data_IF_838896157060
#
_entry.id   IF_838896157060
#
_cell.length_a   1.000
_cell.length_b   1.000
_cell.length_c   1.000
_cell.angle_alpha   90.00
_cell.angle_beta   90.00
_cell.angle_gamma   90.00
#
_symmetry.space_group_name_H-M   'P 1'
#
loop_
_entity.id
_entity.type
_entity.pdbx_description
1 polymer ?
#
# COMPACT_ATOMS: atom_id res chain seq x y z
N UNK A 1 -19.78 -2.21 -4.45
CA UNK A 1 -19.43 -2.86 -5.57
C UNK A 1 -17.63 -3.11 -4.98
N UNK A 2 -17.17 -4.43 -5.65
CA UNK A 2 -16.02 -4.32 -4.71
C UNK A 2 -14.83 -4.19 -5.23
N UNK A 3 -14.07 -3.37 -5.10
CA UNK A 3 -12.95 -2.49 -5.45
C UNK A 3 -11.57 -3.77 -5.60
N UNK A 4 -11.32 -3.71 -7.14
CA UNK A 4 -10.13 -5.03 -6.58
C UNK A 4 -8.95 -4.54 -7.26
N UNK A 5 -9.01 -3.50 -8.08
CA UNK A 5 -7.56 -2.74 -8.32
C UNK A 5 -7.40 -1.10 -7.70
N UNK A 6 -5.77 -1.17 -8.17
CA UNK A 6 -5.68 0.82 -7.73
C UNK A 6 -6.51 1.26 -8.91
N UNK A 7 -6.55 1.09 -10.35
CA UNK A 7 -7.02 1.37 -11.77
C UNK A 7 -8.60 1.35 -11.76
N UNK A 8 -9.07 0.26 -10.87
CA UNK A 8 -10.59 0.52 -10.41
C UNK A 8 -10.92 1.62 -9.22
N UNK A 9 -10.10 1.93 -8.01
CA UNK A 9 -10.28 2.84 -7.34
C UNK A 9 -10.09 4.37 -8.07
N UNK A 10 -9.26 4.51 -8.91
CA UNK A 10 -9.17 5.69 -9.38
C UNK A 10 -10.23 5.78 -10.15
N UNK A 11 -10.74 5.15 -11.02
CA UNK A 11 -12.29 5.39 -11.62
C UNK A 11 -13.44 5.61 -10.62
N UNK A 12 -13.79 5.28 -9.73
CA UNK A 12 -14.36 5.48 -8.88
C UNK A 12 -14.37 6.38 -8.20
N UNK A 13 -13.13 6.78 -7.50
CA UNK A 13 -12.67 8.30 -7.21
C UNK A 13 -13.16 9.60 -8.28
N UNK A 14 -13.16 9.13 -9.95
CA UNK A 14 -13.12 9.87 -10.85
C UNK A 14 -14.69 10.22 -10.60
N UNK A 15 -15.78 8.88 -10.54
CA UNK A 15 -17.11 8.86 -10.30
C UNK A 15 -17.94 9.40 -9.27
N UNK A 16 -17.07 9.82 -8.40
CA UNK A 16 -17.74 10.29 -7.03
C UNK A 16 -16.90 11.75 -6.84
N UNK A 17 -16.66 12.27 -7.81
CA UNK A 17 -15.49 13.71 -7.91
C UNK A 17 -14.63 13.94 -6.60
N UNK A 18 -13.81 12.99 -6.49
CA UNK A 18 -12.58 13.18 -5.49
C UNK A 18 -11.52 13.06 -6.01
N UNK A 19 -11.28 12.69 -7.51
CA UNK A 19 -10.30 13.32 -8.26
C UNK A 19 -10.14 14.64 -8.74
N UNK A 20 -8.80 14.85 -8.76
CA UNK A 20 -8.34 15.72 -9.78
C UNK A 20 -7.46 15.06 -10.57
N UNK A 21 -7.33 15.50 -11.69
CA UNK A 21 -6.71 15.21 -12.75
C UNK A 21 -5.94 16.53 -13.44
N UNK A 22 -4.65 16.02 -13.55
CA UNK A 22 -3.31 17.24 -13.98
C UNK A 22 -2.73 16.45 -15.34
N UNK A 23 -2.95 17.19 -16.64
CA UNK A 23 -2.87 17.05 -17.83
C UNK A 23 -1.15 17.83 -18.14
N UNK A 24 -0.95 18.57 -17.47
CA UNK A 24 0.40 19.24 -17.88
C UNK A 24 1.36 18.15 -17.21
N UNK A 25 2.29 18.92 -17.67
CA UNK A 25 3.93 17.99 -17.20
C UNK A 25 4.32 18.33 -15.77
N UNK A 26 4.60 17.70 -15.09
CA UNK A 26 4.86 17.59 -13.86
C UNK A 26 6.25 17.30 -13.61
N UNK A 27 7.45 17.91 -12.99
CA UNK A 27 8.96 16.92 -12.62
C UNK A 27 8.71 16.75 -11.46
N UNK A 28 8.81 15.29 -11.43
CA UNK A 28 8.97 14.39 -10.18
C UNK A 28 9.69 14.48 -9.10
N UNK A 29 10.65 15.62 -9.25
CA UNK A 29 11.57 16.10 -8.49
C UNK A 29 10.98 17.73 -7.79
N UNK A 30 10.91 17.39 -6.39
CA UNK A 30 10.12 18.56 -5.91
C UNK A 30 8.72 18.90 -6.55
N UNK A 31 8.20 19.66 -7.37
CA UNK A 31 7.45 20.32 -7.68
C UNK A 31 5.28 19.16 -7.87
N UNK A 32 5.86 18.26 -8.47
CA UNK A 32 4.66 17.18 -7.61
C UNK A 32 4.19 17.49 -6.33
N UNK A 33 5.34 16.94 -5.61
CA UNK A 33 5.42 16.80 -4.12
C UNK A 33 4.71 18.12 -3.36
N UNK A 34 5.38 19.17 -4.21
CA UNK A 34 4.81 20.37 -3.40
C UNK A 34 3.27 20.92 -3.72
N UNK A 35 2.55 20.28 -5.01
CA UNK A 35 1.04 20.65 -5.87
C UNK A 35 0.24 19.52 -4.59
N UNK A 36 0.86 18.49 -4.59
CA UNK A 36 -0.01 17.20 -3.75
C UNK A 36 -0.04 18.12 -2.07
N UNK A 37 0.94 18.51 -1.75
CA UNK A 37 1.05 19.38 -0.43
C UNK A 37 0.30 20.74 -0.37
N UNK A 38 0.21 21.66 -1.19
CA UNK A 38 -0.77 22.43 -1.66
C UNK A 38 -2.30 21.93 -1.18
N UNK A 39 -2.74 20.80 -2.56
CA UNK A 39 -4.06 20.35 -2.25
C UNK A 39 -4.13 19.93 -1.23
N UNK A 40 -3.35 18.35 -0.48
CA UNK A 40 -3.70 18.01 0.95
C UNK A 40 -3.82 19.51 2.34
N UNK A 41 -3.41 20.31 2.71
CA UNK A 41 -3.24 21.32 3.27
C UNK A 41 -4.67 21.90 3.16
N UNK A 42 -5.43 22.02 1.83
CA UNK A 42 -6.81 22.50 1.48
C UNK A 42 -7.82 21.50 1.53
N UNK A 43 -7.50 19.85 2.40
CA UNK A 43 -8.28 18.84 2.27
C UNK A 43 -8.89 18.52 0.51
N UNK A 44 -8.57 18.44 -0.03
CA UNK A 44 -8.36 18.59 -1.39
C UNK A 44 -8.78 17.21 -1.80
N UNK A 45 -8.91 16.61 -3.46
CA UNK A 45 -9.49 15.57 -3.49
C UNK A 45 -7.70 14.96 -3.34
N UNK A 46 -8.18 12.93 -4.40
CA UNK A 46 -7.20 12.91 -4.68
C UNK A 46 -6.51 13.39 -6.36
N UNK A 47 -4.83 13.31 -6.23
CA UNK A 47 -4.64 14.02 -7.84
C UNK A 47 -3.97 12.42 -8.94
N UNK A 48 -4.52 12.44 -9.48
CA UNK A 48 -3.97 11.85 -10.74
C UNK A 48 -3.06 12.70 -11.90
N UNK A 49 -2.22 12.70 -11.81
CA UNK A 49 -0.35 13.65 -12.80
C UNK A 49 -0.37 12.21 -14.06
N UNK A 50 -0.98 12.94 -15.30
CA UNK A 50 -1.12 11.70 -16.22
C UNK A 50 0.19 11.81 -16.68
N UNK A 51 1.01 13.13 -17.10
CA UNK A 51 2.32 13.55 -17.86
C UNK A 51 3.27 13.83 -16.65
N UNK A 52 4.23 12.55 -16.30
CA UNK A 52 5.18 13.20 -15.37
C UNK A 52 6.73 12.93 -16.46
N UNK A 53 7.68 14.30 -15.80
CA UNK A 53 8.67 14.11 -16.99
C UNK A 53 9.41 13.06 -16.25
N UNK A 54 9.87 12.58 -17.57
CA UNK A 54 10.98 11.31 -17.53
C UNK A 54 10.55 10.08 -17.09
N UNK A 55 8.98 9.70 -17.11
CA UNK A 55 8.44 8.60 -16.91
C UNK A 55 7.41 8.40 -17.84
N UNK A 56 7.14 7.21 -18.27
CA UNK A 56 5.97 6.93 -19.18
C UNK A 56 4.87 6.21 -18.26
N UNK A 57 4.58 6.57 -16.87
CA UNK A 57 3.85 6.17 -16.01
C UNK A 57 3.52 7.35 -15.50
N UNK A 58 1.75 7.45 -15.14
CA UNK A 58 1.00 8.03 -14.49
C UNK A 58 1.14 7.76 -12.60
N UNK A 59 1.63 8.83 -12.24
CA UNK A 59 1.10 9.02 -10.65
C UNK A 59 -0.04 9.20 -10.00
N UNK A 60 -0.26 9.02 -9.04
CA UNK A 60 -1.57 9.35 -8.31
C UNK A 60 -1.30 9.14 -7.07
N UNK A 61 -1.89 10.23 -6.65
CA UNK A 61 -1.59 10.51 -5.01
C UNK A 61 -2.28 10.82 -4.33
N UNK A 62 -2.09 10.93 -2.64
CA UNK A 62 -3.47 11.21 -2.15
C UNK A 62 -4.87 10.39 -2.00
N UNK A 63 -4.97 9.47 -2.77
CA UNK A 63 -5.62 8.24 -2.77
C UNK A 63 -6.49 8.46 -1.41
N UNK A 64 -5.86 8.07 -0.11
CA UNK A 64 -6.21 7.47 1.30
C UNK A 64 -6.31 8.61 2.00
N UNK A 65 -5.87 10.21 1.57
CA UNK A 65 -6.05 11.55 2.24
C UNK A 65 -7.34 11.68 2.97
N UNK A 66 -8.65 10.89 2.79
CA UNK A 66 -9.86 11.85 3.54
C UNK A 66 -10.56 10.50 4.20
N UNK A 67 -11.46 10.53 4.98
CA UNK A 67 -12.55 9.13 5.63
C UNK A 67 -13.45 8.85 4.65
N UNK A 68 -13.77 10.21 3.85
CA UNK A 68 -14.54 9.84 2.80
C UNK A 68 -14.22 8.82 0.95
N UNK A 69 -12.82 8.95 1.43
CA UNK A 69 -11.93 8.60 0.49
C UNK A 69 -11.48 7.02 0.73
N UNK A 70 -11.46 6.83 2.31
CA UNK A 70 -11.57 5.68 3.19
C UNK A 70 -12.66 4.57 2.80
N UNK A 71 -13.79 5.31 3.02
CA UNK A 71 -15.02 4.84 2.86
C UNK A 71 -15.31 4.38 1.41
N UNK A 72 -14.48 4.81 0.23
CA UNK A 72 -14.70 4.32 -0.88
C UNK A 72 -13.99 3.06 -1.38
N UNK A 73 -12.81 3.22 -0.77
CA UNK A 73 -11.77 2.35 -0.85
C UNK A 73 -12.24 0.65 -0.36
N UNK A 74 -12.47 1.05 0.93
CA UNK A 74 -12.60 -0.23 2.27
C UNK A 74 -14.36 -0.60 2.08
N UNK A 75 -15.22 0.37 1.87
CA UNK A 75 -16.23 0.23 2.59
C UNK A 75 -16.46 0.48 3.83
N UNK A 76 -17.92 0.59 4.32
CA UNK A 76 -18.30 0.33 5.75
C UNK A 76 -18.12 -1.25 6.14
N UNK A 77 -18.23 -2.42 5.36
CA UNK A 77 -18.27 -3.20 6.42
C UNK A 77 -16.53 -3.88 7.00
N UNK A 78 -15.67 -3.97 6.18
CA UNK A 78 -14.37 -4.17 6.68
C UNK A 78 -13.71 -3.12 8.14
N UNK A 79 -14.02 -1.71 8.07
CA UNK A 79 -14.40 -1.17 9.38
C UNK A 79 -14.98 -1.64 10.28
N UNK A 80 -16.01 -1.74 10.19
CA UNK A 80 -16.69 -2.50 11.42
C UNK A 80 -16.72 -3.99 11.40
N UNK A 81 -15.99 -4.79 10.76
CA UNK A 81 -15.71 -5.95 11.21
C UNK A 81 -14.29 -5.70 11.98
N UNK A 82 -13.47 -5.17 12.08
CA UNK A 82 -12.20 -4.54 12.67
C UNK A 82 -12.47 -3.67 13.81
N UNK A 83 -13.39 -2.98 14.10
CA UNK A 83 -14.03 -2.28 15.10
C UNK A 83 -14.46 -3.67 16.01
N UNK A 84 -15.81 -4.48 15.81
CA UNK A 84 -15.98 -5.63 16.35
C UNK A 84 -15.24 -6.14 17.06
N UNK A 85 -14.15 -6.30 16.31
CA UNK A 85 -13.04 -7.94 16.95
C UNK A 85 -12.23 -6.94 18.06
N UNK A 86 -11.79 -5.43 17.85
CA UNK A 86 -11.32 -4.99 19.15
C UNK A 86 -11.88 -4.99 19.93
N UNK A 87 -13.26 -4.48 19.42
CA UNK A 87 -14.65 -4.13 21.25
C UNK A 87 -14.21 -5.60 21.79
N UNK A 88 -14.63 -6.48 20.72
CA UNK A 88 -15.23 -8.22 21.46
C UNK A 88 -13.73 -8.57 22.08
N UNK A 89 -12.07 -8.10 22.11
CA UNK A 89 -11.16 -8.82 22.45
C UNK A 89 -11.07 -8.07 24.31
N UNK A 90 -11.91 -6.76 23.87
CA UNK A 90 -11.36 -5.76 25.32
C UNK A 90 -12.64 -5.86 25.74
N UNK A 91 -13.66 -5.92 25.93
CA UNK A 91 -15.14 -6.90 26.58
C UNK A 91 -15.00 -8.59 26.94
N UNK A 92 -14.09 -9.38 26.84
CA UNK A 92 -14.16 -11.11 26.57
C UNK A 92 -13.69 -11.35 28.15
N UNK A 93 -13.06 -10.35 28.89
CA UNK A 93 -12.85 -10.77 30.32
C UNK A 93 -13.94 -9.60 31.16
N UNK A 94 -14.80 -10.93 32.40
CA UNK A 94 -15.07 -12.20 31.95
C UNK A 94 -15.65 -12.56 31.14
N UNK A 95 -15.21 -14.11 30.76
CA UNK A 95 -15.99 -14.59 29.58
C UNK A 95 -17.36 -15.33 29.68
N UNK A 96 -18.52 -14.64 29.55
CA UNK A 96 -19.76 -15.18 29.36
C UNK A 96 -20.25 -16.21 28.57
N UNK A 97 -21.26 -16.98 28.59
CA UNK A 97 -21.31 -18.03 27.69
C UNK A 97 -21.80 -17.24 26.17
N UNK A 98 -22.61 -16.06 26.79
CA UNK A 98 -23.16 -15.10 25.22
C UNK A 98 -22.08 -14.22 24.80
N UNK A 99 -21.29 -13.75 24.99
CA UNK A 99 -19.75 -13.19 24.83
C UNK A 99 -18.69 -14.19 23.80
N UNK A 100 -18.79 -15.52 24.22
CA UNK A 100 -18.26 -17.09 23.41
C UNK A 100 -19.67 -17.02 22.19
N UNK A 101 -20.62 -17.13 22.34
CA UNK A 101 -21.56 -17.11 21.39
C UNK A 101 -21.16 -16.37 19.89
N UNK A 102 -21.07 -15.15 20.64
CA UNK A 102 -20.80 -14.00 19.90
C UNK A 102 -19.44 -13.96 19.00
N UNK A 103 -18.40 -14.52 19.24
CA UNK A 103 -17.36 -15.27 18.85
C UNK A 103 -17.65 -15.91 17.51
N UNK A 104 -18.74 -17.12 17.27
CA UNK A 104 -18.64 -17.74 16.03
C UNK A 104 -19.13 -16.76 14.87
N UNK A 105 -19.49 -15.73 15.04
CA UNK A 105 -20.31 -14.79 14.13
C UNK A 105 -18.75 -14.06 13.38
N UNK A 106 -17.86 -13.72 14.44
CA UNK A 106 -16.42 -13.33 13.81
C UNK A 106 -15.45 -14.33 13.22
N UNK A 107 -15.44 -15.81 13.91
CA UNK A 107 -14.85 -16.65 13.54
C UNK A 107 -15.69 -17.09 11.76
N UNK A 108 -16.98 -17.29 11.67
CA UNK A 108 -17.35 -17.71 10.52
C UNK A 108 -17.05 -16.56 9.33
N UNK A 109 -17.18 -15.07 9.66
CA UNK A 109 -16.12 -13.97 8.99
C UNK A 109 -14.95 -14.26 8.70
N UNK A 110 -14.30 -14.70 9.84
CA UNK A 110 -12.58 -14.92 9.31
C UNK A 110 -12.09 -15.79 8.55
N UNK A 111 -13.26 -17.36 8.19
CA UNK A 111 -13.30 -17.91 7.55
C UNK A 111 -13.30 -17.64 5.89
N UNK A 112 -13.74 -16.28 5.91
CA UNK A 112 -13.97 -15.74 4.40
C UNK A 112 -12.59 -14.66 3.93
N UNK A 113 -11.65 -14.74 4.96
CA UNK A 113 -10.95 -14.08 4.74
C UNK A 113 -9.32 -14.71 4.10
N UNK A 114 -8.38 -14.51 3.15
CA UNK A 114 -7.42 -15.46 3.08
C UNK A 114 -6.84 -15.11 1.86
N UNK A 115 -5.40 -15.44 1.06
CA UNK A 115 -4.94 -15.63 -0.29
C UNK A 115 -5.86 -16.43 -1.20
N UNK A 116 -6.20 -15.90 -2.00
CA UNK A 116 -6.78 -16.79 -3.66
C UNK A 116 -4.67 -17.07 -4.80
N UNK A 117 -4.79 -18.26 -4.55
CA UNK A 117 -3.89 -18.38 -5.45
C UNK A 117 -4.45 -18.30 -7.08
N UNK A 118 -4.12 -18.29 -7.92
CA UNK A 118 -3.76 -17.65 -9.56
C UNK A 118 -2.81 -17.58 -10.20
N UNK A 119 -3.01 -17.99 -11.47
CA UNK A 119 -2.06 -18.85 -12.45
C UNK A 119 -1.71 -17.94 -13.30
N UNK A 120 -2.45 -16.72 -13.41
CA UNK A 120 -1.55 -15.40 -14.35
C UNK A 120 -1.87 -13.66 -13.80
N UNK A 121 -1.05 -13.11 -13.46
CA UNK A 121 -1.62 -11.80 -12.85
C UNK A 121 -1.12 -10.90 -14.12
N UNK A 122 -1.66 -9.71 -14.02
CA UNK A 122 -1.42 -8.26 -14.98
C UNK A 122 -0.46 -7.74 -14.61
N UNK A 123 0.50 -8.15 -13.45
CA UNK A 123 1.99 -7.36 -12.86
C UNK A 123 2.95 -8.50 -13.73
N UNK A 124 2.62 -9.02 -14.24
CA UNK A 124 3.33 -9.85 -15.05
C UNK A 124 3.71 -9.91 -16.36
N UNK A 125 2.80 -9.06 -16.80
CA UNK A 125 2.69 -8.85 -18.23
C UNK A 125 4.09 -7.99 -18.90
N UNK A 126 4.61 -7.14 -18.23
CA UNK A 126 5.56 -6.54 -18.49
C UNK A 126 6.87 -6.44 -17.25
N UNK A 127 8.27 -5.78 -18.18
CA UNK A 127 9.31 -6.39 -17.43
C UNK A 127 9.80 -4.42 -17.10
N UNK A 128 10.62 -3.95 -16.37
CA UNK A 128 11.46 -2.85 -16.52
C UNK A 128 12.85 -2.80 -16.48
N UNK A 129 13.94 -2.59 -16.98
CA UNK A 129 15.19 -2.83 -17.54
C UNK A 129 15.92 -1.61 -16.69
N UNK A 130 15.11 -0.95 -16.08
CA UNK A 130 15.63 -0.10 -15.23
C UNK A 130 14.63 0.99 -14.08
N UNK A 131 14.97 1.31 -12.85
CA UNK A 131 14.19 1.53 -11.78
C UNK A 131 14.37 3.36 -12.21
N UNK A 132 14.84 3.85 -12.39
CA UNK A 132 14.59 4.85 -13.46
C UNK A 132 13.54 5.39 -14.46
N UNK A 133 13.43 4.32 -14.96
CA UNK A 133 12.06 4.04 -15.83
C UNK A 133 10.51 4.69 -15.04
N UNK A 134 10.62 4.30 -13.49
CA UNK A 134 9.70 4.34 -12.44
C UNK A 134 9.48 6.43 -12.19
N UNK A 135 8.87 6.92 -11.65
CA UNK A 135 8.36 8.06 -11.86
C UNK A 135 8.74 8.50 -10.24
N UNK A 136 10.07 8.22 -9.81
CA UNK A 136 10.76 8.24 -8.82
C UNK A 136 10.54 9.68 -8.09
N UNK A 137 10.29 9.87 -6.87
CA UNK A 137 9.65 10.98 -6.18
C UNK A 137 10.81 11.80 -5.20
N UNK A 138 11.42 12.94 -5.66
CA UNK A 138 12.20 13.68 -4.73
C UNK A 138 10.97 14.65 -3.84
N UNK A 139 10.45 14.13 -2.70
CA UNK A 139 9.37 15.09 -1.87
C UNK A 139 10.20 16.26 -1.12
N UNK A 140 11.39 16.66 -1.04
CA UNK A 140 11.73 17.59 -0.05
C UNK A 140 13.28 18.21 -0.83
N UNK A 141 13.85 19.13 -0.58
CA UNK A 141 15.48 19.81 -1.20
C UNK A 141 16.62 19.20 -0.52
N UNK A 142 16.19 18.56 0.46
CA UNK A 142 17.06 17.99 1.46
C UNK A 142 16.93 16.27 1.43
N UNK A 143 16.30 15.43 0.89
CA UNK A 143 15.91 14.29 0.90
C UNK A 143 17.50 13.95 0.59
N UNK A 144 17.73 12.34 0.65
CA UNK A 144 18.99 11.93 0.41
C UNK A 144 19.00 11.80 -1.08
N UNK A 145 18.16 11.27 -1.86
CA UNK A 145 17.77 10.66 -3.26
C UNK A 145 16.09 10.90 -3.52
N UNK A 146 15.86 10.13 -4.53
CA UNK A 146 14.25 9.50 -4.86
C UNK A 146 13.76 8.64 -4.47
N UNK A 147 12.69 8.11 -4.01
CA UNK A 147 12.07 6.90 -2.77
C UNK A 147 10.97 6.93 -3.85
N UNK A 148 10.41 5.16 -3.72
CA UNK A 148 9.17 4.98 -3.44
C UNK A 148 8.42 5.04 -2.13
N UNK A 149 7.47 5.66 -2.58
CA UNK A 149 7.04 6.48 -0.92
C UNK A 149 5.94 5.55 -0.45
N UNK A 150 4.80 4.75 -0.81
CA UNK A 150 4.01 4.24 -0.44
C UNK A 150 4.25 2.58 -1.20
N UNK A 151 5.32 1.45 -0.80
CA UNK A 151 5.53 0.61 -1.46
C UNK A 151 4.66 -0.33 -0.29
N UNK A 152 4.33 -1.68 -0.81
CA UNK A 152 3.85 -2.56 -0.21
C UNK A 152 4.60 -4.24 -0.32
N UNK A 153 5.63 -3.86 0.43
CA UNK A 153 6.96 -5.15 1.05
C UNK A 153 6.70 -6.28 1.28
N UNK A 154 6.54 -7.06 0.40
CA UNK A 154 6.39 -8.92 1.07
C UNK A 154 7.55 -9.45 1.33
N UNK A 155 7.83 -9.97 2.09
CA UNK A 155 8.76 -10.83 2.74
C UNK A 155 8.83 -12.01 3.56
N UNK A 156 9.57 -13.30 3.28
CA UNK A 156 9.20 -15.04 3.84
C UNK A 156 10.41 -14.70 4.73
N UNK A 157 9.92 -15.15 6.10
CA UNK A 157 10.50 -16.17 7.10
C UNK A 157 11.21 -17.28 5.95
N UNK A 158 12.79 -17.35 5.93
CA UNK A 158 13.63 -18.96 5.25
C UNK A 158 13.72 -20.08 6.58
N UNK A 159 12.94 -20.01 7.78
CA UNK A 159 12.56 -20.94 8.98
C UNK A 159 11.96 -21.61 8.93
N UNK A 160 10.78 -20.67 7.89
CA UNK A 160 9.13 -21.08 8.61
C UNK A 160 7.79 -20.68 7.71
N UNK A 161 8.71 -20.27 6.17
CA UNK A 161 7.93 -20.21 5.17
C UNK A 161 6.89 -18.77 5.49
N UNK A 162 6.51 -18.30 6.60
CA UNK A 162 5.64 -17.03 6.78
C UNK A 162 6.22 -15.76 6.04
N UNK A 163 5.07 -15.58 5.54
CA UNK A 163 5.24 -14.11 4.97
C UNK A 163 4.52 -13.22 6.09
N UNK A 164 5.19 -11.68 5.35
CA UNK A 164 4.83 -10.46 5.83
C UNK A 164 4.58 -9.63 5.32
N UNK A 165 3.80 -8.44 4.99
CA UNK A 165 3.51 -7.35 4.32
C UNK A 165 3.62 -6.12 4.94
N UNK A 166 4.56 -5.69 4.90
CA UNK A 166 4.99 -3.73 4.96
C UNK A 166 5.43 -2.79 4.55
N UNK A 167 4.74 -1.66 4.95
CA UNK A 167 5.06 -1.05 3.94
C UNK A 167 6.52 0.04 4.46
N UNK A 168 7.03 0.08 3.91
CA UNK A 168 8.91 0.45 4.19
C UNK A 168 9.40 1.48 2.78
N UNK A 169 9.50 2.49 3.34
CA UNK A 169 10.30 3.83 2.43
C UNK A 169 11.65 3.19 1.39
N UNK A 170 11.37 3.22 -0.08
CA UNK A 170 12.79 2.56 -0.60
C UNK A 170 13.03 3.70 -1.36
N UNK A 171 14.46 4.39 -1.21
CA UNK A 171 15.63 4.89 -2.05
C UNK A 171 15.92 4.23 -3.28
N UNK A 172 16.01 4.95 -4.15
CA UNK A 172 16.86 4.43 -5.19
C UNK A 172 18.21 5.49 -5.61
N UNK A 173 19.13 4.23 -5.31
CA UNK A 173 20.38 4.59 -5.60
C UNK A 173 21.23 4.65 -6.88
N UNK A 174 20.56 3.08 -7.77
CA UNK A 174 20.54 2.97 -9.43
C UNK A 174 19.71 2.14 -9.48
N UNK A 175 19.96 1.75 -11.04
CA UNK A 175 19.15 1.31 -12.16
C UNK A 175 18.50 0.21 -11.90
N UNK A 176 19.25 -0.40 -11.22
CA UNK A 176 18.70 -1.77 -10.24
C UNK A 176 18.88 -1.75 -8.38
N UNK A 177 19.30 -0.52 -8.08
CA UNK A 177 19.53 -0.89 -6.85
C UNK A 177 19.00 0.22 -6.04
N UNK A 178 18.20 -0.21 -4.60
CA UNK A 178 17.56 0.21 -3.50
C UNK A 178 18.41 -0.23 -2.16
N UNK A 179 17.97 0.91 -1.53
CA UNK A 179 18.15 1.55 -0.42
C UNK A 179 16.65 0.77 0.66
N UNK A 180 16.47 -0.13 1.63
CA UNK A 180 15.41 -0.05 2.32
C UNK A 180 15.74 0.27 3.88
N UNK A 181 15.03 0.83 4.67
CA UNK A 181 15.16 1.00 5.88
C UNK A 181 14.03 0.38 6.65
N UNK A 182 14.23 -1.17 6.99
CA UNK A 182 13.49 -1.86 7.68
C UNK A 182 13.78 -1.53 9.04
N UNK A 183 12.59 -1.45 10.02
CA UNK A 183 13.20 -1.31 11.68
C UNK A 183 13.15 -2.83 11.74
N UNK A 184 14.20 -3.16 12.99
CA UNK A 184 14.40 -4.74 13.09
C UNK A 184 13.19 -5.37 14.35
N UNK A 185 12.12 -4.61 14.27
CA UNK A 185 11.27 -5.11 15.35
C UNK A 185 10.16 -5.15 14.73
N UNK A 186 9.72 -5.33 13.01
CA UNK A 186 8.80 -5.56 12.25
C UNK A 186 9.29 -6.69 11.99
N UNK A 187 7.98 -7.20 11.24
CA UNK A 187 8.17 -8.80 10.66
C UNK A 187 9.24 -8.49 9.56
N UNK A 188 9.36 -7.70 8.88
CA UNK A 188 10.28 -7.82 7.68
C UNK A 188 12.04 -7.84 7.84
N UNK A 189 11.85 -7.14 9.51
CA UNK A 189 13.17 -7.27 9.75
C UNK A 189 13.54 -8.61 10.39
N UNK A 190 12.38 -9.14 11.25
CA UNK A 190 12.90 -10.64 11.94
C UNK A 190 13.69 -11.68 10.36
N UNK A 191 12.29 -11.53 9.15
CA UNK A 191 12.95 -11.89 8.31
C UNK A 191 14.06 -11.45 7.81
N UNK A 192 14.85 -10.39 7.59
CA UNK A 192 15.95 -10.22 6.96
C UNK A 192 16.94 -10.59 8.33
N UNK A 193 17.11 -10.89 9.14
CA UNK A 193 17.89 -11.10 10.24
C UNK A 193 18.20 -12.72 10.48
N UNK A 194 16.73 -13.84 10.14
CA UNK A 194 17.05 -14.77 9.97
C UNK A 194 17.91 -15.22 8.42
N UNK A 195 17.41 -14.24 7.46
CA UNK A 195 18.07 -14.65 6.11
C UNK A 195 19.69 -13.98 6.54
N UNK A 196 20.33 -13.30 7.16
CA UNK A 196 21.24 -12.88 7.12
C UNK A 196 22.20 -14.60 7.79
N UNK A 197 21.36 -15.04 8.42
CA UNK A 197 22.21 -16.41 8.79
C UNK A 197 21.68 -17.57 7.79
N UNK A 198 21.55 -17.65 7.03
CA UNK A 198 21.07 -18.65 5.61
C UNK A 198 21.48 -18.40 4.19
N UNK A 199 21.98 -17.08 4.37
CA UNK A 199 22.08 -16.28 2.46
C UNK A 199 20.94 -16.30 1.85
N UNK A 200 19.82 -16.59 2.11
CA UNK A 200 18.79 -16.49 1.07
C UNK A 200 17.83 -15.38 1.79
N UNK A 201 17.31 -14.34 1.06
CA UNK A 201 16.21 -13.30 1.30
C UNK A 201 15.27 -13.27 -0.15
N UNK A 202 13.84 -13.41 0.36
CA UNK A 202 13.19 -13.30 -0.62
C UNK A 202 12.25 -12.18 -0.26
N UNK A 203 12.43 -11.23 -1.04
CA UNK A 203 11.55 -9.41 -1.04
C UNK A 203 10.79 -9.42 -2.96
N UNK A 204 9.59 -9.07 -2.21
CA UNK A 204 8.91 -8.36 -3.51
C UNK A 204 8.55 -7.12 -3.14
N UNK A 205 8.79 -6.28 -3.46
CA UNK A 205 7.96 -4.96 -3.67
C UNK A 205 7.23 -4.44 -4.59
N UNK A 206 5.66 -4.17 -4.06
CA UNK A 206 4.44 -3.91 -4.43
C UNK A 206 4.09 -2.61 -4.60
N UNK A 207 3.86 -1.61 -5.82
CA UNK A 207 4.07 -0.09 -5.93
C UNK A 207 2.62 0.20 -6.39
N UNK A 208 1.35 -0.83 -6.76
CA UNK A 208 0.18 -0.51 -7.06
C UNK A 208 -0.55 -2.13 -6.37
N UNK A 209 -1.61 -1.65 -5.80
CA UNK A 209 -2.34 -2.57 -4.60
C UNK A 209 -3.91 -1.78 -5.10
N UNK A 210 -4.92 -2.84 -4.91
CA UNK A 210 -6.04 -2.57 -4.22
C UNK A 210 -6.10 -2.44 -3.45
N UNK A 211 -7.48 -1.78 -2.95
CA UNK A 211 -7.30 -0.24 -1.23
C UNK A 211 -7.26 -2.20 -0.17
N UNK A 212 -8.17 -3.22 -0.42
CA UNK A 212 -8.30 -4.14 0.60
C UNK A 212 -7.18 -5.34 0.58
N UNK A 213 -5.97 -5.48 -0.02
CA UNK A 213 -5.33 -6.28 0.02
C UNK A 213 -4.63 -6.62 1.95
#
# INVERSE_FOLDING_TARGET
MKIKSTSEFVKELQIQNELLIIEEEVDPILELAEIQRRVVAKRGPAILFKNVKGSRFSVVTNLYGSERRMKIAFGEEPVRFIRKIATTIQHILPPTPAKIWDLRNIAFQALKVGLKRVGSAPVLENTLDSLYELPTLMSWPKDGGRFVTLPLVYTESPKTGKGNLGMYRIQIHGPMETGMHIQIHRGGGNHYYEAEKKVTFFLFIFMREAPLL
#
